data_IF_634439134891
#
_entry.id   IF_634439134891
#
_cell.length_a   1.000
_cell.length_b   1.000
_cell.length_c   1.000
_cell.angle_alpha   90.00
_cell.angle_beta   90.00
_cell.angle_gamma   90.00
#
_symmetry.space_group_name_H-M   'P 1'
#
loop_
_entity.id
_entity.type
_entity.pdbx_description
1 polymer ?
#
# COMPACT_ATOMS: atom_id res chain seq x y z
N UNK A 1 6.65 -18.08 -7.74
CA UNK A 1 5.75 -18.09 -8.29
C UNK A 1 5.71 -17.49 -9.79
N UNK A 2 4.31 -17.58 -10.71
CA UNK A 2 5.30 -16.92 -12.11
C UNK A 2 5.11 -15.40 -11.99
N UNK A 3 6.12 -15.13 -13.13
CA UNK A 3 6.25 -13.59 -12.92
C UNK A 3 5.43 -12.64 -13.10
N UNK A 4 4.57 -13.48 -13.90
CA UNK A 4 2.44 -12.31 -13.79
C UNK A 4 2.08 -12.61 -12.88
N UNK A 5 2.18 -13.38 -11.67
CA UNK A 5 1.43 -13.31 -10.60
C UNK A 5 2.16 -12.92 -9.78
N UNK A 6 3.32 -12.04 -9.64
CA UNK A 6 4.17 -11.39 -8.86
C UNK A 6 3.85 -9.52 -9.50
N UNK A 7 4.00 -9.64 -10.49
CA UNK A 7 3.98 -8.35 -11.01
C UNK A 7 2.31 -7.74 -10.73
N UNK A 8 1.37 -9.07 -11.12
CA UNK A 8 -0.02 -8.64 -10.74
C UNK A 8 -0.55 -8.45 -9.11
N UNK A 9 0.58 -8.69 -8.45
CA UNK A 9 0.56 -8.90 -6.85
C UNK A 9 1.17 -7.36 -6.42
N UNK A 10 1.95 -6.96 -6.67
CA UNK A 10 2.45 -5.78 -6.36
C UNK A 10 2.18 -4.83 -7.27
N UNK A 11 1.33 -4.62 -8.12
CA UNK A 11 0.37 -3.96 -8.54
C UNK A 11 -0.70 -3.96 -7.35
N UNK A 12 -2.01 -4.75 -7.29
CA UNK A 12 -2.73 -4.79 -6.10
C UNK A 12 -2.14 -3.79 -5.16
N UNK A 13 -0.92 -4.49 -4.78
CA UNK A 13 -0.46 -3.71 -3.41
C UNK A 13 0.12 -2.61 -3.14
N UNK A 14 0.35 -1.84 -4.60
CA UNK A 14 0.54 -0.41 -4.89
C UNK A 14 -1.16 0.31 -5.02
N UNK A 15 -1.97 -0.43 -5.48
CA UNK A 15 -3.64 0.34 -5.79
C UNK A 15 -3.91 0.07 -4.36
N UNK A 16 -3.85 -0.93 -3.47
CA UNK A 16 -4.46 -0.85 -2.06
C UNK A 16 -3.92 0.24 -0.99
N UNK A 17 -1.91 0.64 -1.67
CA UNK A 17 -2.03 1.49 -0.90
C UNK A 17 -2.21 2.80 -1.01
N UNK A 18 -2.03 3.16 -2.25
CA UNK A 18 -2.52 4.71 -2.77
C UNK A 18 -4.18 4.68 -2.32
N UNK A 19 -4.86 3.90 -2.26
CA UNK A 19 -6.59 3.90 -2.15
C UNK A 19 -6.37 4.59 -0.19
N UNK A 20 -5.63 3.60 0.53
CA UNK A 20 -5.65 4.02 1.85
C UNK A 20 -4.92 5.16 2.18
N UNK A 21 -3.93 5.80 1.58
CA UNK A 21 -3.42 6.98 1.90
C UNK A 21 -3.81 8.29 1.30
N UNK A 22 -5.18 8.10 0.02
CA UNK A 22 -6.35 8.70 -0.55
C UNK A 22 -7.39 9.18 0.85
N UNK A 23 -7.28 7.54 1.16
CA UNK A 23 -7.83 8.09 2.99
C UNK A 23 -8.06 8.26 3.93
N UNK A 24 -6.77 8.54 4.25
CA UNK A 24 -5.77 9.12 5.19
C UNK A 24 -5.65 10.30 4.91
N UNK A 25 -4.84 10.83 3.98
CA UNK A 25 -4.52 12.24 3.92
C UNK A 25 -5.76 13.05 3.54
N UNK A 26 -6.43 12.88 2.40
CA UNK A 26 -7.63 13.35 1.74
C UNK A 26 -8.88 13.26 2.46
N UNK A 27 -9.07 12.69 3.11
CA UNK A 27 -10.49 12.52 4.04
C UNK A 27 -10.56 13.64 4.83
N UNK A 28 -11.54 14.55 4.89
CA UNK A 28 -12.11 15.80 5.95
C UNK A 28 -11.92 15.18 7.39
N UNK A 29 -11.53 15.47 8.56
CA UNK A 29 -11.85 14.84 9.95
C UNK A 29 -13.47 14.66 10.25
N UNK A 30 -14.40 15.54 9.83
CA UNK A 30 -15.97 15.36 10.28
C UNK A 30 -16.33 13.93 9.30
N UNK A 31 -15.88 13.02 8.33
CA UNK A 31 -16.01 12.27 7.98
C UNK A 31 -15.44 10.39 8.98
N UNK A 32 -14.20 11.09 9.59
CA UNK A 32 -13.12 9.91 9.89
C UNK A 32 -12.43 10.63 11.16
N UNK A 33 -12.60 9.87 11.99
CA UNK A 33 -12.19 10.38 13.74
C UNK A 33 -10.27 10.12 13.22
N UNK A 34 -9.86 11.43 14.12
CA UNK A 34 -8.32 11.13 13.49
C UNK A 34 -7.80 10.38 13.78
N UNK A 35 -7.70 8.91 14.84
CA UNK A 35 -7.24 7.64 15.38
C UNK A 35 -7.23 6.65 13.82
N UNK A 36 -8.49 6.96 13.01
CA UNK A 36 -8.66 5.92 11.94
C UNK A 36 -7.42 6.92 10.74
N UNK A 37 -7.47 7.55 10.75
CA UNK A 37 -6.95 8.69 9.41
C UNK A 37 -5.51 8.56 10.15
N UNK A 38 -5.00 8.37 10.71
CA UNK A 38 -3.49 8.16 11.08
C UNK A 38 -3.01 6.65 10.96
N UNK A 39 -4.43 5.47 11.45
CA UNK A 39 -4.12 4.55 10.92
C UNK A 39 -4.14 4.33 9.13
N UNK A 40 -4.99 5.00 8.55
CA UNK A 40 -5.18 4.72 7.42
C UNK A 40 -3.87 4.98 6.42
N UNK A 41 -3.04 6.04 7.15
CA UNK A 41 -2.36 6.99 6.68
C UNK A 41 -1.19 5.97 6.83
N UNK A 42 -0.55 5.58 8.16
CA UNK A 42 0.44 4.69 8.18
C UNK A 42 0.41 3.26 7.48
N UNK A 43 -1.10 2.23 7.49
CA UNK A 43 -0.94 1.59 7.42
C UNK A 43 -0.44 1.34 5.55
N UNK A 44 -1.15 2.41 4.81
CA UNK A 44 -0.52 2.74 3.30
C UNK A 44 0.60 2.66 3.37
N UNK A 45 1.24 3.73 4.10
CA UNK A 45 2.69 3.88 3.94
C UNK A 45 3.18 2.48 4.30
N UNK A 46 3.11 1.67 5.08
CA UNK A 46 4.15 0.36 5.33
C UNK A 46 3.57 -0.57 4.20
N UNK A 47 2.18 -0.57 3.70
CA UNK A 47 1.54 -1.31 2.78
C UNK A 47 2.68 -0.71 1.01
N UNK A 48 2.71 0.29 0.74
CA UNK A 48 3.73 0.51 0.23
C UNK A 48 4.98 0.38 0.02
N UNK A 49 5.71 0.72 1.02
CA UNK A 49 6.74 0.16 1.19
C UNK A 49 7.47 -1.16 1.19
N UNK A 50 6.43 -1.86 1.84
CA UNK A 50 6.62 -3.28 2.33
C UNK A 50 6.81 -4.10 0.84
N UNK A 51 5.47 -3.91 0.10
CA UNK A 51 5.43 -4.21 -1.30
C UNK A 51 6.37 -3.73 -2.02
N UNK A 52 6.64 -2.69 -2.18
CA UNK A 52 7.99 -2.41 -3.08
C UNK A 52 9.02 -2.86 -2.68
N UNK A 53 9.72 -3.37 -1.46
CA UNK A 53 10.37 -4.16 -1.22
C UNK A 53 10.61 -5.92 -1.28
N UNK A 54 9.71 -5.93 -1.23
CA UNK A 54 9.02 -7.87 -1.26
C UNK A 54 9.53 -7.54 -2.82
N UNK A 55 8.67 -6.97 -3.44
CA UNK A 55 8.90 -6.36 -4.90
C UNK A 55 10.25 -6.66 -5.59
N UNK A 56 10.74 -5.91 -5.17
CA UNK A 56 12.07 -5.67 -5.14
C UNK A 56 13.42 -7.27 -4.80
N UNK A 57 13.56 -7.27 -3.85
CA UNK A 57 13.90 -9.17 -3.22
C UNK A 57 13.25 -9.62 -4.26
N UNK A 58 12.20 -9.73 -4.65
CA UNK A 58 11.31 -11.20 -5.76
C UNK A 58 11.93 -11.12 -7.00
N UNK A 59 12.91 -9.93 -7.26
CA UNK A 59 13.41 -9.65 -8.77
C UNK A 59 14.81 -9.65 -8.85
N UNK A 60 15.33 -9.95 -7.25
CA UNK A 60 17.16 -10.39 -7.16
C UNK A 60 17.01 -11.72 -7.25
N UNK A 61 15.91 -12.90 -7.35
CA UNK A 61 16.33 -13.89 -6.96
C UNK A 61 16.14 -15.13 -8.58
N UNK A 62 15.59 -14.13 -9.25
CA UNK A 62 16.03 -14.77 -11.46
C UNK A 62 17.08 -14.61 -11.68
#
# INVERSE_FOLDING_TARGET
MNEATQKMFGLLAALFSIFLLIGGLYLPSDFIADPLRTALTSLGLVLLIGGNIIMSFAHDKD
#
